data_IF_634071067123
#
_entry.id   IF_634071067123
#
_cell.length_a   1.000
_cell.length_b   1.000
_cell.length_c   1.000
_cell.angle_alpha   90.00
_cell.angle_beta   90.00
_cell.angle_gamma   90.00
#
_symmetry.space_group_name_H-M   'P 1'
#
loop_
_entity.id
_entity.type
_entity.pdbx_description
1 polymer ?
#
# COMPACT_ATOMS: atom_id res chain seq x y z
N UNK A 1 -4.55 -25.52 0.89
CA UNK A 1 -3.04 -24.74 1.00
C UNK A 1 -3.11 -24.36 2.38
N UNK A 2 -1.61 -24.01 2.92
CA UNK A 2 -1.01 -24.08 4.23
C UNK A 2 -1.05 -22.84 4.74
N UNK A 3 -1.76 -22.85 5.86
CA UNK A 3 -2.61 -21.66 6.24
C UNK A 3 -1.08 -20.58 6.79
N UNK A 4 0.17 -21.20 7.07
CA UNK A 4 1.36 -19.68 6.94
C UNK A 4 1.45 -19.03 5.47
N UNK A 5 0.80 -20.02 4.55
CA UNK A 5 1.41 -19.20 2.84
C UNK A 5 0.00 -18.49 2.86
N UNK A 6 -1.07 -18.31 3.25
CA UNK A 6 -2.30 -17.80 3.34
C UNK A 6 -1.74 -16.38 3.91
N UNK A 7 -1.27 -16.67 5.38
CA UNK A 7 -0.96 -15.59 6.49
C UNK A 7 0.36 -14.50 5.45
N UNK A 8 1.32 -15.39 5.14
CA UNK A 8 2.29 -14.86 4.26
C UNK A 8 1.35 -13.31 2.53
N UNK A 9 0.69 -14.27 2.70
CA UNK A 9 -0.02 -13.76 1.00
C UNK A 9 -0.49 -12.26 1.72
N UNK A 10 -1.64 -12.83 2.74
CA UNK A 10 -2.30 -11.62 3.42
C UNK A 10 -1.67 -10.53 4.15
N UNK A 11 -0.67 -10.82 4.06
CA UNK A 11 0.58 -9.83 4.98
C UNK A 11 0.61 -8.97 4.22
N UNK A 12 1.23 -9.35 2.82
CA UNK A 12 1.50 -8.02 1.89
C UNK A 12 0.59 -7.83 1.26
N UNK A 13 -0.44 -8.40 1.13
CA UNK A 13 -1.87 -7.81 0.43
C UNK A 13 -2.22 -6.69 1.38
N UNK A 14 -2.49 -6.93 2.45
CA UNK A 14 -2.75 -5.71 3.19
C UNK A 14 -2.09 -4.56 3.84
N UNK A 15 -0.73 -5.03 3.63
CA UNK A 15 0.33 -4.00 3.07
C UNK A 15 0.77 -3.17 2.44
N UNK A 16 0.11 -3.49 1.17
CA UNK A 16 0.24 -3.15 -0.21
C UNK A 16 -1.34 -2.18 -1.20
N UNK A 17 -2.21 -2.62 -0.23
CA UNK A 17 -3.68 -2.16 -0.21
C UNK A 17 -3.81 -1.47 1.13
N UNK A 18 -3.91 -0.29 0.39
CA UNK A 18 -3.99 1.13 1.60
C UNK A 18 -4.51 2.44 0.65
N UNK A 19 -4.16 3.25 1.50
CA UNK A 19 -5.05 4.79 0.77
C UNK A 19 -4.90 5.10 -0.14
N UNK A 20 -3.35 4.95 -0.75
CA UNK A 20 -2.95 5.21 -2.44
C UNK A 20 -4.05 4.87 -3.14
N UNK A 21 -4.62 3.57 -3.13
CA UNK A 21 -5.99 3.02 -4.12
C UNK A 21 -7.07 3.95 -4.54
N UNK A 22 -7.17 4.88 -3.12
CA UNK A 22 -8.47 6.04 -3.36
C UNK A 22 -8.13 6.92 -4.43
N UNK A 23 -6.55 7.24 -4.59
CA UNK A 23 -6.22 8.16 -5.81
C UNK A 23 -6.35 7.50 -7.02
N UNK A 24 -6.24 6.44 -7.20
CA UNK A 24 -5.90 5.91 -8.70
C UNK A 24 -7.26 5.88 -9.58
N UNK A 25 -8.67 5.84 -9.23
CA UNK A 25 -9.57 6.41 -9.88
C UNK A 25 -9.57 7.72 -10.61
N UNK A 26 -8.84 8.64 -9.74
CA UNK A 26 -9.06 10.16 -9.96
C UNK A 26 -8.05 10.10 -10.88
N UNK A 27 -6.59 9.94 -11.09
CA UNK A 27 -5.69 10.02 -11.68
C UNK A 27 -5.90 9.75 -13.12
N UNK A 28 -6.46 8.23 -12.99
CA UNK A 28 -7.29 8.02 -14.03
C UNK A 28 -7.85 8.27 -14.85
N UNK A 29 -8.83 9.14 -14.38
CA UNK A 29 -10.02 10.19 -15.20
C UNK A 29 -9.78 11.36 -15.41
N UNK A 30 -8.17 11.71 -15.65
CA UNK A 30 -7.49 13.18 -15.68
C UNK A 30 -6.80 12.60 -16.67
N UNK A 31 -5.58 11.38 -16.79
CA UNK A 31 -4.82 11.18 -17.67
C UNK A 31 -5.40 10.22 -19.06
N UNK A 32 -6.61 9.54 -18.59
CA UNK A 32 -7.25 8.45 -19.86
C UNK A 32 -7.07 6.91 -18.79
N UNK A 33 -7.99 6.19 -19.22
CA UNK A 33 -8.20 5.22 -18.91
C UNK A 33 -6.76 4.23 -19.54
N UNK A 34 -6.31 4.03 -20.79
CA UNK A 34 -5.34 3.49 -21.43
C UNK A 34 -3.78 4.12 -20.46
N UNK A 35 -3.54 4.77 -20.68
CA UNK A 35 -2.21 5.83 -20.05
C UNK A 35 -2.02 5.32 -18.50
N UNK A 36 -3.84 5.59 -17.68
CA UNK A 36 -3.88 4.75 -15.98
C UNK A 36 -3.17 3.15 -16.44
N UNK A 37 -3.67 2.68 -16.90
CA UNK A 37 -3.68 1.07 -17.32
C UNK A 37 -2.29 0.98 -17.71
N UNK A 38 -1.60 1.74 -18.55
CA UNK A 38 -0.12 1.59 -18.63
C UNK A 38 0.74 1.53 -17.79
N UNK A 39 0.59 2.46 -16.78
CA UNK A 39 1.25 3.28 -15.51
C UNK A 39 1.03 2.06 -14.30
N UNK A 40 -0.13 0.99 -14.38
CA UNK A 40 -0.77 -0.22 -13.40
C UNK A 40 0.56 -0.96 -13.85
N UNK A 41 0.02 -1.34 -14.94
CA UNK A 41 1.08 -2.56 -15.68
C UNK A 41 2.55 -2.12 -15.28
N UNK A 42 2.96 -1.40 -15.96
CA UNK A 42 4.33 -1.02 -15.88
C UNK A 42 5.00 -0.42 -14.31
N UNK A 43 4.27 -0.41 -13.14
CA UNK A 43 4.80 0.63 -11.70
C UNK A 43 4.54 -1.03 -11.30
N UNK A 44 3.24 -2.02 -11.11
CA UNK A 44 3.21 -3.29 -10.64
C UNK A 44 4.17 -4.48 -11.02
N UNK A 45 4.47 -4.36 -12.30
CA UNK A 45 5.69 -5.57 -12.51
C UNK A 45 7.27 -4.58 -12.14
N UNK A 46 7.38 -3.87 -11.94
CA UNK A 46 8.57 -2.49 -11.34
C UNK A 46 8.08 -3.15 -9.93
N UNK A 47 7.22 -3.42 -9.78
CA UNK A 47 7.02 -3.38 -7.71
C UNK A 47 7.21 -4.82 -7.47
N UNK A 48 6.84 -5.63 -8.30
CA UNK A 48 6.73 -7.44 -8.18
C UNK A 48 8.34 -7.64 -8.50
N UNK A 49 8.86 -7.09 -9.13
CA UNK A 49 10.59 -7.04 -9.43
C UNK A 49 11.33 -6.78 -8.28
N UNK A 50 11.10 -5.28 -7.53
CA UNK A 50 11.78 -4.91 -6.51
C UNK A 50 11.43 -6.04 -5.14
N UNK A 51 9.84 -6.08 -5.06
CA UNK A 51 9.78 -7.55 -3.89
C UNK A 51 10.68 -8.72 -3.93
N UNK A 52 10.62 -9.23 -5.51
CA UNK A 52 10.97 -10.39 -5.12
C UNK A 52 12.67 -10.02 -5.57
N UNK A 53 13.61 -9.07 -5.58
CA UNK A 53 14.82 -8.79 -6.03
C UNK A 53 15.31 -8.37 -4.06
N UNK A 54 14.09 -7.99 -3.14
CA UNK A 54 14.16 -7.92 -1.89
C UNK A 54 14.30 -9.30 -1.01
N UNK A 55 13.12 -10.38 -1.52
CA UNK A 55 13.22 -11.48 -1.32
C UNK A 55 14.45 -12.31 -1.54
N UNK A 56 15.29 -12.13 -2.45
CA UNK A 56 16.64 -12.86 -2.39
C UNK A 56 17.32 -12.13 -1.80
N UNK A 57 17.89 -11.24 -1.02
CA UNK A 57 18.48 -10.62 -0.31
C UNK A 57 18.40 -11.40 1.06
N UNK A 58 16.86 -11.28 1.25
CA UNK A 58 16.52 -11.68 2.52
C UNK A 58 17.36 -13.47 2.74
N UNK A 59 16.54 -14.31 1.85
CA UNK A 59 16.70 -15.36 1.70
C UNK A 59 18.48 -16.13 1.85
N UNK A 60 19.32 -14.78 1.16
CA UNK A 60 20.78 -15.48 0.24
C UNK A 60 21.38 -14.70 2.16
N UNK A 61 20.67 -13.96 2.98
CA UNK A 61 21.67 -13.30 3.91
C UNK A 61 21.34 -14.31 5.62
N UNK A 62 21.78 -14.39 6.02
CA UNK A 62 22.47 -15.26 7.36
C UNK A 62 21.67 -13.96 8.78
N UNK A 63 20.78 -14.37 9.27
CA UNK A 63 20.20 -13.36 9.93
C UNK A 63 19.00 -12.45 9.51
N UNK A 64 17.96 -11.92 10.57
CA UNK A 64 16.92 -11.31 10.23
C UNK A 64 17.14 -9.63 10.08
N UNK A 65 17.38 -8.78 8.89
CA UNK A 65 17.60 -7.43 9.06
C UNK A 65 16.25 -6.29 8.45
N UNK A 66 16.25 -5.06 8.94
CA UNK A 66 15.29 -4.80 8.10
C UNK A 66 16.10 -3.93 6.58
N UNK A 67 15.56 -2.97 5.96
CA UNK A 67 16.40 -2.75 4.77
C UNK A 67 17.38 -1.93 4.74
N UNK A 68 17.45 -1.22 5.63
CA UNK A 68 18.22 0.05 6.05
C UNK A 68 20.00 -1.14 6.93
N UNK A 69 20.05 -2.34 7.40
CA UNK A 69 20.61 -3.36 7.74
C UNK A 69 21.15 -3.90 6.66
N UNK A 70 20.37 -4.48 5.91
CA UNK A 70 20.34 -5.26 4.75
C UNK A 70 21.69 -4.32 3.73
N UNK A 71 21.16 -3.56 3.49
CA UNK A 71 21.59 -1.82 2.24
C UNK A 71 23.40 -2.05 3.26
N UNK A 72 23.30 -1.36 4.63
CA UNK A 72 24.78 -1.40 5.31
C UNK A 72 25.07 -3.04 5.09
N UNK A 73 24.66 -4.17 5.14
CA UNK A 73 25.73 -4.87 4.36
C UNK A 73 25.96 -5.38 3.25
N UNK A 74 25.50 -4.73 2.03
CA UNK A 74 25.76 -5.31 0.88
C UNK A 74 26.42 -3.56 0.49
N UNK A 75 25.95 -2.57 0.77
CA UNK A 75 27.18 -1.44 0.09
C UNK A 75 27.21 -0.46 1.32
N UNK A 76 27.42 -0.53 2.36
CA UNK A 76 28.30 -0.47 3.39
C UNK A 76 27.36 0.96 4.15
N UNK A 77 28.43 1.91 5.01
CA UNK A 77 27.93 2.47 5.48
C UNK A 77 27.21 4.14 4.92
N UNK A 78 27.51 4.38 3.75
CA UNK A 78 26.99 5.02 2.28
C UNK A 78 25.30 4.29 2.17
N UNK A 79 24.95 3.12 1.56
CA UNK A 79 24.09 2.68 1.42
C UNK A 79 22.89 2.57 2.84
N UNK A 80 23.73 2.38 4.18
CA UNK A 80 22.81 2.61 4.97
C UNK A 80 22.01 3.31 5.08
N UNK A 81 22.94 4.67 5.30
CA UNK A 81 22.45 6.45 5.52
C UNK A 81 21.39 6.42 4.34
N UNK A 82 21.62 6.16 3.09
CA UNK A 82 20.49 6.40 1.77
C UNK A 82 19.22 5.67 2.52
N UNK A 83 19.51 4.51 2.42
CA UNK A 83 17.95 3.61 3.01
C UNK A 83 17.10 4.46 3.75
N UNK A 84 18.13 4.91 5.11
CA UNK A 84 17.36 5.25 6.68
C UNK A 84 16.77 6.27 5.83
N UNK A 85 17.58 7.52 4.94
CA UNK A 85 16.67 8.44 4.87
C UNK A 85 15.76 8.24 3.82
N UNK A 86 15.53 7.63 2.63
CA UNK A 86 14.65 7.30 2.19
C UNK A 86 13.24 6.20 2.84
N UNK A 87 13.46 5.67 3.65
CA UNK A 87 12.81 4.91 4.49
C UNK A 87 12.08 6.24 5.58
N UNK A 88 12.89 6.96 6.05
CA UNK A 88 12.64 8.14 6.82
C UNK A 88 11.26 9.34 6.26
N UNK A 89 11.92 9.30 5.19
CA UNK A 89 10.64 10.14 4.14
C UNK A 89 10.09 9.71 3.51
N UNK A 90 9.37 8.44 3.22
CA UNK A 90 8.43 6.87 2.72
C UNK A 90 7.81 7.03 4.15
N UNK A 91 8.00 6.88 5.23
CA UNK A 91 7.22 6.24 6.38
C UNK A 91 6.46 7.32 7.13
N UNK A 92 7.04 8.68 6.85
CA UNK A 92 6.22 10.08 7.36
C UNK A 92 5.23 10.98 6.33
N UNK A 93 5.89 10.20 5.36
CA UNK A 93 5.39 10.58 4.47
C UNK A 93 3.76 10.06 3.85
N UNK A 94 3.80 8.98 3.79
CA UNK A 94 3.09 7.84 3.61
C UNK A 94 1.87 8.24 4.99
N UNK A 95 2.40 8.16 6.27
CA UNK A 95 1.18 8.09 7.38
C UNK A 95 1.08 9.78 7.55
N UNK A 96 1.52 10.97 7.06
CA UNK A 96 1.20 12.19 6.76
C UNK A 96 -0.78 12.00 5.43
N UNK A 97 -0.09 11.12 4.42
CA UNK A 97 -1.27 10.82 3.71
C UNK A 97 -1.84 10.22 4.32
N UNK A 98 -2.15 9.12 5.14
CA UNK A 98 -3.14 8.06 5.54
C UNK A 98 -4.15 9.29 6.93
N UNK A 99 -3.27 10.52 7.47
CA UNK A 99 -3.98 11.03 8.65
C UNK A 99 -4.80 11.73 7.78
N UNK A 100 -4.18 12.42 6.80
CA UNK A 100 -4.63 13.44 5.68
C UNK A 100 -6.62 12.95 5.34
N UNK A 101 -5.80 11.96 4.18
CA UNK A 101 -7.44 10.85 3.66
C UNK A 101 -8.04 10.65 4.51
N UNK A 102 -7.80 10.10 5.36
CA UNK A 102 -8.73 9.23 6.84
C UNK A 102 -9.61 10.68 7.36
N UNK A 103 -8.93 11.39 7.69
CA UNK A 103 -9.53 12.56 7.97
C UNK A 103 -10.55 13.55 7.28
N UNK A 104 -9.99 13.57 5.60
CA UNK A 104 -11.21 13.49 4.81
C UNK A 104 -12.45 13.12 4.34
N UNK A 105 -11.95 11.27 4.76
CA UNK A 105 -12.92 10.41 5.07
C UNK A 105 -14.20 10.65 5.92
N UNK A 106 -13.44 11.02 7.02
CA UNK A 106 -14.20 11.19 8.48
C UNK A 106 -15.02 12.77 8.27
N UNK A 107 -14.47 13.40 7.32
CA UNK A 107 -15.28 14.99 7.39
C UNK A 107 -16.41 15.02 6.83
N UNK A 108 -16.52 13.99 5.51
CA UNK A 108 -17.56 13.57 5.00
C UNK A 108 -18.20 12.77 5.14
N UNK A 109 -18.64 12.08 6.15
CA UNK A 109 -19.03 11.34 6.72
C UNK A 109 -20.09 12.28 8.05
N UNK A 110 -19.14 12.88 8.77
CA UNK A 110 -19.59 13.35 10.03
C UNK A 110 -19.78 15.15 10.34
N UNK A 111 -19.37 15.81 9.22
CA UNK A 111 -19.42 17.07 8.88
C UNK A 111 -21.13 17.65 8.74
N UNK A 112 -22.02 16.68 7.87
CA UNK A 112 -23.09 16.84 8.09
C UNK A 112 -23.81 17.62 9.41
N UNK A 113 -23.08 16.25 10.38
CA UNK A 113 -23.83 16.24 11.90
C UNK A 113 -23.11 17.26 13.08
N UNK A 114 -22.13 17.43 12.68
CA UNK A 114 -20.86 17.99 13.72
C UNK A 114 -20.58 19.20 13.20
N UNK A 115 -20.27 19.65 12.04
CA UNK A 115 -19.70 20.46 11.80
C UNK A 115 -18.31 20.49 11.29
N UNK A 116 -17.84 21.61 11.59
CA UNK A 116 -16.14 21.87 11.79
C UNK A 116 -15.25 21.67 10.46
N UNK A 117 -13.55 21.55 10.80
CA UNK A 117 -13.22 21.05 9.31
C UNK A 117 -11.87 20.15 9.55
N UNK A 118 -12.09 19.51 8.10
CA UNK A 118 -10.87 18.92 7.78
C UNK A 118 -9.76 18.66 8.65
N UNK A 119 -9.34 19.71 9.06
CA UNK A 119 -8.07 19.92 10.18
C UNK A 119 -8.67 19.29 11.93
N UNK A 120 -9.23 19.50 11.92
CA UNK A 120 -10.12 18.67 13.37
C UNK A 120 -10.37 17.59 13.40
N UNK A 121 -11.10 16.71 12.06
CA UNK A 121 -10.69 15.40 11.75
C UNK A 121 -9.47 14.88 11.72
N UNK A 122 -8.71 14.92 11.02
CA UNK A 122 -6.94 14.68 10.59
C UNK A 122 -6.58 14.33 12.26
N UNK A 123 -6.83 15.95 12.68
CA UNK A 123 -5.88 15.84 14.23
C UNK A 123 -6.62 14.76 14.90
N UNK A 124 -7.93 14.75 15.07
CA UNK A 124 -8.87 13.90 15.90
C UNK A 124 -8.10 12.19 16.05
N UNK A 125 -7.81 11.89 14.24
CA UNK A 125 -7.64 10.59 13.72
C UNK A 125 -6.24 10.32 14.59
N UNK A 126 -5.10 11.06 13.99
CA UNK A 126 -3.92 11.00 14.61
C UNK A 126 -4.07 10.53 16.40
N UNK A 127 -4.30 11.89 17.04
CA UNK A 127 -4.52 11.69 18.49
C UNK A 127 -5.10 9.93 18.84
N UNK A 128 -6.25 9.75 18.23
CA UNK A 128 -6.73 8.52 18.37
C UNK A 128 -5.97 6.86 18.14
N UNK A 129 -4.83 6.88 16.80
CA UNK A 129 -4.20 6.45 16.55
C UNK A 129 -2.75 6.36 17.43
N UNK A 130 -2.87 7.65 17.51
CA UNK A 130 -1.01 7.64 18.30
C UNK A 130 -1.39 6.91 19.71
N UNK A 131 -2.88 7.30 20.51
CA UNK A 131 -3.30 6.77 22.25
C UNK A 131 -3.31 5.22 21.74
N UNK A 132 -3.62 4.23 20.25
CA UNK A 132 -4.03 3.18 19.79
C UNK A 132 -2.39 2.52 19.96
N UNK A 133 -1.56 3.26 19.77
CA UNK A 133 0.18 2.63 19.34
C UNK A 133 0.89 2.35 21.06
N UNK A 134 0.33 3.43 21.76
CA UNK A 134 0.23 3.29 23.50
C UNK A 134 0.08 2.62 24.04
N UNK A 135 -1.18 1.63 23.62
CA UNK A 135 -1.84 0.49 24.51
C UNK A 135 -0.96 -0.66 23.76
N UNK A 136 -0.43 -0.61 22.76
CA UNK A 136 0.20 -1.74 22.13
C UNK A 136 -0.39 -2.38 21.02
N UNK A 137 0.46 -3.04 20.32
CA UNK A 137 -0.12 -3.75 18.63
C UNK A 137 -1.30 -4.71 18.98
N UNK A 138 -1.76 -5.36 20.19
CA UNK A 138 -2.85 -6.48 20.36
C UNK A 138 -4.07 -5.94 20.38
N UNK A 139 -3.97 -4.40 20.35
CA UNK A 139 -5.63 -3.52 20.04
C UNK A 139 -5.65 -3.00 18.17
N UNK A 140 -4.42 -3.15 17.66
CA UNK A 140 -4.77 -3.05 16.79
C UNK A 140 -4.66 -3.66 15.18
N UNK A 141 -4.29 -4.96 15.95
CA UNK A 141 -4.16 -5.79 14.78
C UNK A 141 -6.19 -6.32 14.45
N UNK A 142 -6.76 -6.65 15.65
CA UNK A 142 -8.08 -6.72 14.79
C UNK A 142 -8.60 -5.57 14.26
N UNK A 143 -8.30 -4.58 14.53
CA UNK A 143 -9.08 -3.08 14.03
C UNK A 143 -8.33 -2.76 12.28
N UNK A 144 -7.42 -3.36 12.47
CA UNK A 144 -6.58 -3.80 11.12
C UNK A 144 -7.58 -4.70 10.00
N UNK A 145 -7.71 -5.95 10.64
CA UNK A 145 -8.45 -7.04 9.67
C UNK A 145 -9.52 -6.50 9.38
N UNK A 146 -10.97 -5.43 10.11
CA UNK A 146 -12.05 -5.47 9.74
C UNK A 146 -11.78 -4.39 9.03
N UNK A 147 -10.94 -2.89 9.33
CA UNK A 147 -10.57 -2.25 8.19
C UNK A 147 -10.34 -2.61 6.65
N UNK A 148 -9.40 -3.51 6.79
CA UNK A 148 -9.72 -4.36 5.68
C UNK A 148 -10.21 -4.92 4.92
N UNK A 149 -11.34 -5.41 5.70
CA UNK A 149 -12.27 -6.30 5.35
C UNK A 149 -13.18 -5.59 4.79
N UNK A 150 -13.70 -4.12 5.64
CA UNK A 150 -14.57 -3.38 4.86
C UNK A 150 -13.94 -2.48 3.95
N UNK A 151 -13.00 -2.35 3.83
CA UNK A 151 -12.20 -1.45 2.60
C UNK A 151 -12.46 -2.15 1.36
N UNK A 152 -12.19 -3.96 1.40
CA UNK A 152 -12.70 -4.71 -0.19
C UNK A 152 -14.24 -4.96 -0.15
N UNK A 153 -15.09 -4.67 0.73
CA UNK A 153 -16.42 -4.64 0.81
C UNK A 153 -16.44 -3.33 -0.16
N UNK A 154 -16.16 -2.65 0.36
CA UNK A 154 -16.38 -1.02 -0.08
C UNK A 154 -15.81 -0.98 -1.60
N UNK A 155 -14.87 -1.57 -1.96
CA UNK A 155 -14.58 -1.31 -3.24
C UNK A 155 -15.41 -2.23 -3.96
N UNK A 156 -16.16 -3.42 -3.73
CA UNK A 156 -16.78 -4.89 -4.47
C UNK A 156 -18.27 -3.48 -4.16
N UNK A 157 -18.53 -2.66 -3.64
CA UNK A 157 -20.15 -1.85 -3.70
C UNK A 157 -20.03 -0.77 -4.69
N UNK A 158 -18.68 -0.08 -4.37
CA UNK A 158 -18.23 0.71 -5.66
C UNK A 158 -18.39 0.46 -7.13
N UNK A 159 -17.43 -0.96 -7.35
CA UNK A 159 -17.87 -1.91 -8.41
C UNK A 159 -18.85 -2.31 -8.62
N UNK A 160 -19.89 -2.61 -8.29
CA UNK A 160 -21.59 -3.35 -8.73
C UNK A 160 -22.16 -2.14 -8.67
N UNK A 161 -22.37 -0.84 -8.01
CA UNK A 161 -23.17 0.70 -8.06
C UNK A 161 -22.94 1.57 -9.76
N UNK A 162 -21.50 1.42 -9.83
CA UNK A 162 -20.99 1.49 -10.74
C UNK A 162 -21.12 1.42 -12.17
N UNK A 163 -21.46 -0.11 -12.13
CA UNK A 163 -21.79 -1.04 -13.49
C UNK A 163 -23.04 -0.03 -14.28
N UNK A 164 -24.08 0.19 -13.77
CA UNK A 164 -25.09 1.02 -14.74
C UNK A 164 -24.50 2.00 -15.42
N UNK A 165 -23.84 2.84 -14.60
CA UNK A 165 -22.89 4.16 -15.35
C UNK A 165 -21.90 3.53 -16.22
N UNK A 166 -21.67 2.62 -16.41
CA UNK A 166 -20.70 2.67 -17.47
C UNK A 166 -20.82 2.67 -18.56
N UNK A 167 -19.61 4.17 -18.99
CA UNK A 167 -19.47 4.31 -20.92
C UNK A 167 -17.96 3.76 -21.18
N UNK A 168 -18.51 2.97 -21.92
CA UNK A 168 -17.68 1.87 -22.83
C UNK A 168 -16.36 3.93 -23.66
N UNK A 169 -17.00 5.05 -23.82
CA UNK A 169 -16.45 5.86 -24.48
C UNK A 169 -15.26 6.52 -23.51
N UNK A 170 -15.43 6.02 -22.00
CA UNK A 170 -14.62 6.47 -21.59
C UNK A 170 -12.93 5.72 -21.09
N UNK A 171 -13.20 4.08 -21.93
CA UNK A 171 -11.94 3.28 -21.89
C UNK A 171 -11.52 3.81 -23.06
N UNK A 172 -11.63 4.38 -24.02
CA UNK A 172 -10.68 5.22 -25.30
C UNK A 172 -10.31 6.60 -24.75
N UNK A 173 -10.68 7.28 -23.65
CA UNK A 173 -9.84 8.12 -23.41
C UNK A 173 -8.31 8.37 -23.22
N UNK A 174 -7.63 9.46 -23.88
CA UNK A 174 -6.27 9.32 -23.65
C UNK A 174 -6.49 11.64 -23.53
N UNK A 175 -5.12 11.66 -22.28
CA UNK A 175 -5.08 13.19 -22.36
C UNK A 175 -3.38 13.30 -21.95
N UNK A 176 -2.55 12.97 -22.77
CA UNK A 176 -1.20 13.18 -22.74
C UNK A 176 -0.51 14.97 -21.81
N UNK A 177 -1.47 15.72 -21.31
CA UNK A 177 -1.02 16.50 -21.13
C UNK A 177 -1.14 16.46 -19.01
N UNK A 178 -1.67 15.24 -19.02
CA UNK A 178 -1.90 14.27 -17.45
C UNK A 178 -1.27 13.28 -17.27
N UNK A 179 0.00 12.76 -18.35
CA UNK A 179 0.08 11.42 -18.94
C UNK A 179 0.91 11.02 -17.53
N UNK A 180 1.66 11.67 -16.86
CA UNK A 180 2.73 11.76 -15.74
C UNK A 180 2.65 11.46 -14.28
N UNK A 181 0.50 12.38 -14.41
CA UNK A 181 0.27 12.57 -13.00
C UNK A 181 -0.31 11.09 -12.52
N UNK A 182 -0.34 9.75 -12.81
CA UNK A 182 -0.52 8.58 -12.03
C UNK A 182 0.88 7.66 -11.69
N UNK A 183 1.76 8.22 -12.06
CA UNK A 183 3.19 7.73 -11.94
C UNK A 183 3.05 7.46 -10.39
N UNK A 184 2.91 8.96 -9.68
CA UNK A 184 3.26 9.01 -8.26
C UNK A 184 2.55 7.84 -7.26
N UNK A 185 0.70 8.12 -7.89
CA UNK A 185 -0.30 7.42 -7.08
C UNK A 185 -0.01 6.14 -7.08
N UNK A 186 0.08 5.84 -8.45
CA UNK A 186 0.35 4.31 -8.70
C UNK A 186 1.90 3.91 -8.40
N UNK A 187 2.95 4.00 -7.90
CA UNK A 187 3.84 4.16 -7.44
C UNK A 187 3.69 3.85 -5.97
N UNK A 188 3.27 4.87 -5.09
CA UNK A 188 2.67 5.27 -3.88
C UNK A 188 1.95 3.75 -3.24
N UNK A 189 0.78 3.71 -4.41
CA UNK A 189 -0.46 2.57 -4.03
C UNK A 189 0.51 1.22 -3.94
N UNK A 190 1.46 0.88 -4.53
CA UNK A 190 1.91 -0.64 -4.58
C UNK A 190 3.32 -0.90 -3.95
N UNK A 191 3.17 0.40 -2.88
CA UNK A 191 4.19 -0.15 -1.51
C UNK A 191 3.80 -1.07 -0.56
N UNK A 192 4.95 -1.97 -0.78
CA UNK A 192 4.60 -3.35 -0.16
C UNK A 192 6.20 -4.03 0.60
N UNK A 193 7.42 -2.99 0.36
CA UNK A 193 8.29 -3.41 0.93
C UNK A 193 8.97 -3.97 2.66
N UNK A 194 7.79 -3.05 2.70
CA UNK A 194 7.93 -3.18 4.64
C UNK A 194 7.67 -4.55 4.75
N UNK A 195 6.90 -5.25 3.84
CA UNK A 195 6.02 -6.94 4.58
C UNK A 195 7.89 -7.71 4.57
N UNK A 196 7.97 -7.77 3.27
CA UNK A 196 9.29 -8.48 2.45
C UNK A 196 9.75 -8.81 3.81
N UNK A 197 10.51 -8.58 4.70
CA UNK A 197 10.60 -9.49 5.41
C UNK A 197 10.47 -10.28 6.49
N UNK A 198 9.34 -9.96 6.70
CA UNK A 198 8.04 -10.53 7.39
C UNK A 198 7.37 -12.25 6.87
N UNK A 199 7.37 -11.85 5.00
CA UNK A 199 6.98 -12.94 4.68
C UNK A 199 7.99 -14.16 5.37
N UNK A 200 9.79 -13.95 5.30
CA UNK A 200 10.42 -14.70 5.50
C UNK A 200 10.24 -15.73 7.04
N UNK A 201 9.59 -14.80 8.01
CA UNK A 201 9.37 -15.35 9.00
C UNK A 201 8.16 -15.88 9.23
N UNK A 202 7.15 -15.51 8.04
CA UNK A 202 6.14 -16.87 8.23
C UNK A 202 5.94 -18.33 7.72
N UNK A 203 6.85 -17.92 6.79
CA UNK A 203 7.22 -18.64 5.92
C UNK A 203 8.66 -19.58 6.16
N UNK A 204 8.87 -19.69 7.27
CA UNK A 204 10.51 -20.40 7.79
C UNK A 204 11.39 -20.29 6.81
N UNK A 205 11.85 -19.24 6.02
CA UNK A 205 12.52 -19.41 4.89
C UNK A 205 12.18 -19.92 3.41
N UNK A 206 11.20 -21.01 3.15
CA UNK A 206 11.01 -21.79 2.35
C UNK A 206 10.98 -20.75 0.87
N UNK A 207 11.85 -20.99 0.53
CA UNK A 207 12.10 -20.01 -0.93
C UNK A 207 11.11 -20.24 -2.04
N UNK A 208 10.45 -21.52 -2.39
CA UNK A 208 9.46 -21.65 -3.31
C UNK A 208 8.38 -20.96 -2.71
N UNK A 209 7.52 -21.24 -1.55
CA UNK A 209 7.03 -20.45 -1.06
C UNK A 209 6.69 -18.87 -0.69
N UNK A 210 8.13 -18.46 -0.85
CA UNK A 210 7.62 -16.68 -0.47
C UNK A 210 8.10 -16.41 -1.46
N UNK A 211 8.68 -16.76 -2.97
CA UNK A 211 8.34 -16.27 -4.14
C UNK A 211 7.03 -16.49 -4.85
N UNK A 212 6.75 -17.48 -4.46
CA UNK A 212 4.77 -17.63 -4.47
C UNK A 212 3.77 -16.57 -4.01
N UNK A 213 4.25 -15.93 -2.82
CA UNK A 213 3.29 -15.72 -1.60
C UNK A 213 3.64 -13.84 -1.79
N UNK A 214 5.12 -13.69 -2.50
CA UNK A 214 5.18 -12.11 -3.17
C UNK A 214 4.34 -11.99 -4.23
N UNK A 215 4.55 -12.75 -5.86
CA UNK A 215 4.04 -12.70 -6.87
C UNK A 215 2.73 -12.60 -6.59
N UNK A 216 1.91 -13.46 -5.45
CA UNK A 216 0.83 -13.51 -5.42
C UNK A 216 -0.10 -12.43 -4.86
N UNK A 217 1.28 -12.27 -3.35
CA UNK A 217 0.62 -10.62 -3.05
C UNK A 217 0.39 -9.44 -3.41
N UNK A 218 1.49 -9.30 -4.47
CA UNK A 218 1.60 -8.16 -5.39
C UNK A 218 0.62 -8.35 -6.71
N UNK A 219 0.11 -9.34 -7.06
CA UNK A 219 -1.42 -8.98 -8.51
C UNK A 219 -2.43 -9.36 -7.54
N UNK A 220 -2.34 -9.59 -6.53
CA UNK A 220 -4.19 -9.12 -6.11
C UNK A 220 -4.62 -7.83 -5.67
N UNK A 221 -3.64 -6.63 -5.34
CA UNK A 221 -3.90 -5.66 -5.61
C UNK A 221 -3.40 -4.89 -6.93
N UNK A 222 -3.28 -5.69 -8.20
CA UNK A 222 -3.09 -4.74 -9.16
C UNK A 222 -4.78 -5.39 -10.38
#
# INVERSE_FOLDING_TARGET
MNKNFLYATATLVGTIIGVGIFGIPFVISKSGFLIGLSWLILLGAVSILINLSYGEIILRTKGIHRLTGYAEKYLGLWGKRLAAISLLFGFYGALLAYIIIGGEFLFAIFSPLLGGTVLIYSLALFIFWAWGIFRGIKMIAPAEFIMTVLLLLTVVIILGAGLPDLKLENLTSVNFNHSVLPYGVILFSFGGLAAIPELRRILSQDRTKIKKAIILGSLIPL
#
